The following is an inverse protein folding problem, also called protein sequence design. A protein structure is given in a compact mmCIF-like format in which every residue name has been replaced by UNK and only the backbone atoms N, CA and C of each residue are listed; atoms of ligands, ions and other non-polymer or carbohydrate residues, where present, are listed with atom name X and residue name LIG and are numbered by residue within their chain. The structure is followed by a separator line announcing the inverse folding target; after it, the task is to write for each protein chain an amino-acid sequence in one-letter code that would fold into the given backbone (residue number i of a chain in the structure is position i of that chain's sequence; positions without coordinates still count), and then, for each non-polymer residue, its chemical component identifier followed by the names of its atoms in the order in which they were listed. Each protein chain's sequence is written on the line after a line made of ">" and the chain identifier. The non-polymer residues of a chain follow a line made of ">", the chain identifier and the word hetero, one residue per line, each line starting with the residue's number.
data_IF_007282030509
#
_entry.id   IF_007282030509
#
_cell.length_a   1.000
_cell.length_b   1.000
_cell.length_c   1.000
_cell.angle_alpha   90.00
_cell.angle_beta   90.00
_cell.angle_gamma   90.00
#
_symmetry.space_group_name_H-M   'P 1'
#
loop_
_entity.id
_entity.type
_entity.pdbx_description
1 polymer ?
#
# COMPACT_ATOMS: atom_id res chain seq x y z
N UNK A 1 17.66 -44.32 -60.67
CA UNK A 1 17.62 -44.88 -59.31
C UNK A 1 18.43 -45.02 -58.63
N UNK A 2 18.31 -43.22 -57.66
CA UNK A 2 19.41 -42.50 -57.58
C UNK A 2 18.62 -41.93 -55.85
N UNK A 3 18.26 -42.55 -55.11
CA UNK A 3 16.97 -42.14 -54.21
C UNK A 3 17.81 -43.06 -52.67
N UNK A 4 19.43 -42.90 -52.89
CA UNK A 4 19.65 -42.97 -51.30
C UNK A 4 21.16 -42.12 -51.00
N UNK A 5 21.23 -41.36 -50.06
CA UNK A 5 21.90 -40.89 -49.66
C UNK A 5 21.78 -39.23 -48.85
N UNK A 6 20.50 -38.61 -48.63
CA UNK A 6 20.65 -37.21 -48.39
C UNK A 6 20.48 -37.07 -46.39
N UNK A 7 20.36 -37.97 -45.70
CA UNK A 7 19.82 -38.62 -44.20
C UNK A 7 21.57 -39.21 -44.02
N UNK A 8 22.40 -38.78 -44.20
CA UNK A 8 23.73 -38.94 -43.40
C UNK A 8 23.13 -38.44 -42.07
N UNK A 9 22.65 -39.04 -41.30
CA UNK A 9 22.10 -38.57 -40.05
C UNK A 9 23.62 -38.52 -38.82
N UNK A 10 24.56 -37.86 -38.77
CA UNK A 10 25.95 -38.16 -38.22
C UNK A 10 25.04 -37.86 -36.99
N UNK A 11 25.10 -38.92 -35.73
CA UNK A 11 24.87 -38.31 -34.84
C UNK A 11 25.22 -37.54 -33.75
N UNK A 12 26.65 -37.35 -34.57
CA UNK A 12 27.53 -36.15 -33.36
C UNK A 12 26.98 -34.87 -34.23
N UNK A 13 26.46 -34.37 -35.27
CA UNK A 13 25.76 -33.36 -35.66
C UNK A 13 24.64 -33.04 -35.02
N UNK A 14 23.64 -33.94 -34.98
CA UNK A 14 22.38 -33.88 -34.06
C UNK A 14 22.76 -33.48 -32.77
N UNK A 15 23.74 -34.20 -32.09
CA UNK A 15 24.93 -33.98 -30.03
C UNK A 15 25.16 -32.22 -29.92
N UNK A 16 25.49 -31.93 -31.25
CA UNK A 16 26.39 -30.64 -31.31
C UNK A 16 24.97 -29.88 -31.55
N UNK A 17 24.21 -29.73 -32.56
CA UNK A 17 23.11 -29.27 -31.91
C UNK A 17 21.94 -28.99 -31.18
N UNK A 18 22.24 -30.10 -30.38
CA UNK A 18 21.50 -30.35 -29.08
C UNK A 18 21.88 -29.68 -28.20
N UNK A 19 23.35 -30.09 -28.04
CA UNK A 19 24.11 -29.28 -26.85
C UNK A 19 24.43 -27.68 -27.11
N UNK A 20 24.03 -27.24 -28.20
CA UNK A 20 24.25 -25.61 -28.32
C UNK A 20 22.80 -24.98 -28.18
N UNK A 21 21.97 -25.75 -28.59
CA UNK A 21 20.25 -25.21 -27.85
C UNK A 21 20.56 -25.27 -26.45
N UNK A 22 20.43 -26.21 -26.00
CA UNK A 22 20.91 -26.76 -24.35
C UNK A 22 21.60 -25.25 -23.91
N UNK A 23 22.68 -25.42 -24.19
CA UNK A 23 23.60 -24.22 -23.78
C UNK A 23 22.99 -22.57 -24.10
N UNK A 24 22.10 -22.57 -25.24
CA UNK A 24 21.60 -21.32 -24.89
C UNK A 24 20.73 -21.09 -24.33
N UNK A 25 19.73 -22.15 -24.16
CA UNK A 25 18.92 -22.34 -23.18
C UNK A 25 19.11 -21.82 -21.83
N UNK A 26 20.07 -22.40 -21.16
CA UNK A 26 21.23 -22.27 -20.11
C UNK A 26 21.55 -20.91 -19.80
N UNK A 27 22.04 -20.14 -20.98
CA UNK A 27 22.92 -19.10 -20.50
C UNK A 27 21.32 -17.91 -20.79
N UNK A 28 20.26 -18.03 -21.63
CA UNK A 28 18.99 -17.01 -21.56
C UNK A 28 18.40 -17.14 -20.34
N UNK A 29 18.46 -18.44 -19.71
CA UNK A 29 17.74 -18.73 -18.33
C UNK A 29 18.41 -18.08 -17.32
N UNK A 30 19.54 -18.49 -16.95
CA UNK A 30 20.73 -17.72 -15.96
C UNK A 30 21.03 -15.98 -16.36
N UNK A 31 20.66 -15.91 -17.54
CA UNK A 31 21.12 -14.30 -17.65
C UNK A 31 19.44 -13.51 -17.41
N UNK A 32 18.23 -14.21 -17.51
CA UNK A 32 17.11 -13.79 -16.89
C UNK A 32 16.69 -13.80 -15.61
N UNK A 33 17.01 -15.02 -14.73
CA UNK A 33 17.27 -14.67 -13.22
C UNK A 33 18.10 -14.28 -12.55
N UNK A 34 19.54 -13.82 -13.12
CA UNK A 34 20.48 -12.52 -12.80
C UNK A 34 19.43 -11.49 -12.73
N UNK A 35 19.06 -10.90 -13.89
CA UNK A 35 18.34 -9.86 -13.85
C UNK A 35 17.15 -9.93 -12.68
N UNK A 36 16.34 -10.98 -12.61
CA UNK A 36 14.76 -10.98 -11.99
C UNK A 36 15.94 -11.23 -10.35
N UNK A 37 16.82 -11.45 -9.79
CA UNK A 37 17.14 -11.99 -8.70
C UNK A 37 17.93 -10.06 -8.48
N UNK A 38 18.86 -9.45 -9.51
CA UNK A 38 19.02 -8.36 -9.05
C UNK A 38 18.03 -7.80 -8.74
N UNK A 39 17.37 -7.07 -9.77
CA UNK A 39 15.47 -6.67 -9.55
C UNK A 39 15.17 -6.98 -8.28
N UNK A 40 14.94 -8.07 -8.06
CA UNK A 40 13.86 -8.08 -6.34
C UNK A 40 14.85 -7.65 -5.66
N UNK A 41 16.26 -8.12 -5.52
CA UNK A 41 17.56 -7.72 -4.23
C UNK A 41 17.10 -6.15 -3.77
N UNK A 42 17.28 -5.15 -4.88
CA UNK A 42 17.34 -4.05 -4.74
C UNK A 42 16.01 -3.62 -4.53
N UNK A 43 14.68 -3.79 -5.22
CA UNK A 43 13.43 -3.89 -4.55
C UNK A 43 13.04 -4.05 -3.18
N UNK A 44 13.77 -5.07 -2.85
CA UNK A 44 13.48 -5.64 -1.10
C UNK A 44 14.21 -4.91 -0.23
N UNK A 45 15.25 -4.10 -0.53
CA UNK A 45 16.06 -3.53 0.32
C UNK A 45 14.95 -2.16 -0.13
N UNK A 46 14.67 -1.46 -0.83
CA UNK A 46 13.71 -0.39 -0.77
C UNK A 46 12.25 -0.42 0.42
N UNK A 47 11.53 -1.62 0.07
CA UNK A 47 10.76 -1.99 0.94
C UNK A 47 11.28 -1.90 1.97
N UNK A 48 12.35 -2.81 2.44
CA UNK A 48 12.79 -2.82 4.21
C UNK A 48 12.94 -1.73 4.75
N UNK A 49 13.28 -0.79 3.92
CA UNK A 49 14.07 0.47 4.94
C UNK A 49 12.57 1.63 4.61
N UNK A 50 11.54 1.49 3.66
CA UNK A 50 9.89 1.93 3.76
C UNK A 50 9.36 1.25 5.24
N UNK A 51 9.20 0.30 5.13
CA UNK A 51 8.46 -0.23 6.31
C UNK A 51 9.35 0.27 7.44
N UNK A 52 10.70 0.12 7.89
CA UNK A 52 11.36 0.26 8.78
C UNK A 52 10.74 1.87 9.17
N UNK A 53 11.35 2.74 8.19
CA UNK A 53 11.82 4.13 8.60
C UNK A 53 9.84 4.68 8.80
N UNK A 54 9.24 4.34 7.91
CA UNK A 54 7.71 4.99 7.96
C UNK A 54 6.66 4.09 8.05
N UNK A 55 6.76 2.89 7.97
CA UNK A 55 5.52 1.79 7.84
C UNK A 55 5.40 1.24 8.97
N UNK A 56 6.50 0.84 9.85
CA UNK A 56 6.36 0.24 11.13
C UNK A 56 6.24 1.12 12.32
N UNK A 57 6.82 2.39 12.44
CA UNK A 57 6.47 3.02 13.18
C UNK A 57 5.35 4.08 13.13
N UNK A 58 4.94 4.27 12.12
CA UNK A 58 3.37 5.25 12.01
C UNK A 58 2.41 4.19 12.09
N UNK A 59 2.22 3.03 11.74
CA UNK A 59 1.41 1.78 11.54
C UNK A 59 0.84 1.73 13.69
N UNK A 60 2.25 1.20 13.90
CA UNK A 60 2.47 1.28 15.62
C UNK A 60 1.69 2.30 16.63
N UNK A 61 1.98 3.66 15.96
CA UNK A 61 1.23 5.03 16.46
C UNK A 61 -0.36 4.83 16.56
N UNK A 62 -0.43 4.80 15.40
CA UNK A 62 -2.36 4.51 14.38
C UNK A 62 -2.87 3.06 15.61
N UNK A 63 -2.20 2.18 15.56
CA UNK A 63 -2.17 0.93 16.36
C UNK A 63 -2.75 1.33 18.34
N UNK A 64 -2.08 2.01 18.38
CA UNK A 64 -1.80 2.51 19.91
C UNK A 64 -2.72 3.26 20.41
N UNK A 65 -3.09 4.70 19.08
CA UNK A 65 -4.48 5.45 19.25
C UNK A 65 -5.65 4.74 19.30
N UNK A 66 -5.87 3.71 18.26
CA UNK A 66 -7.05 2.96 18.24
C UNK A 66 -7.23 1.96 18.99
N UNK A 67 -6.05 1.34 20.65
CA UNK A 67 -5.99 0.48 21.17
C UNK A 67 -6.64 1.58 22.58
N UNK A 68 -5.56 2.81 22.75
CA UNK A 68 -6.54 3.56 23.65
C UNK A 68 -7.47 4.04 23.79
N UNK A 69 -8.43 4.27 22.45
CA UNK A 69 -9.62 4.97 22.55
C UNK A 69 -10.56 3.92 22.64
N UNK A 70 -10.31 2.55 22.92
CA UNK A 70 -11.49 0.86 22.68
C UNK A 70 -11.20 1.21 24.19
N UNK A 71 -10.49 0.99 25.20
CA UNK A 71 -9.61 1.01 26.26
C UNK A 71 -10.54 1.97 27.38
N UNK A 72 -10.52 3.11 26.73
CA UNK A 72 -11.14 4.41 27.39
C UNK A 72 -12.41 4.28 27.04
N UNK A 73 -13.16 3.65 26.02
CA UNK A 73 -14.78 3.40 26.13
C UNK A 73 -14.90 2.12 27.32
N UNK A 74 -13.95 1.42 26.90
CA UNK A 74 -14.10 0.29 27.89
C UNK A 74 -13.86 0.29 29.72
N UNK A 75 -13.36 1.52 30.13
CA UNK A 75 -13.45 1.78 31.15
C UNK A 75 -14.46 2.80 31.63
N UNK A 76 -14.75 3.99 30.69
CA UNK A 76 -15.85 4.48 31.10
C UNK A 76 -16.87 4.33 31.05
N UNK A 77 -17.20 2.64 29.89
CA UNK A 77 -18.51 1.83 30.01
C UNK A 77 -18.58 1.34 31.81
N UNK A 78 -17.43 0.99 32.15
CA UNK A 78 -17.44 0.07 33.26
C UNK A 78 -17.89 0.47 35.09
N UNK A 79 -17.31 2.36 34.77
CA UNK A 79 -17.36 3.05 35.54
C UNK A 79 -18.29 2.94 36.86
N UNK A 80 -18.19 2.49 37.59
CA UNK A 80 -19.60 2.65 38.98
C UNK A 80 -19.83 4.09 39.57
N UNK A 81 -20.83 4.89 38.94
CA UNK A 81 -21.54 6.00 38.88
C UNK A 81 -23.03 5.55 38.70
N UNK A 82 -24.22 6.45 39.20
CA UNK A 82 -25.25 6.31 39.11
C UNK A 82 -25.51 6.57 37.37
N UNK A 83 -26.80 5.57 36.84
CA UNK A 83 -26.87 5.37 35.87
C UNK A 83 -27.30 5.63 34.55
N UNK A 84 -25.89 6.58 34.28
CA UNK A 84 -25.82 7.97 33.19
C UNK A 84 -25.26 7.56 31.93
N UNK A 85 -25.12 5.72 31.70
CA UNK A 85 -24.65 5.08 30.74
C UNK A 85 -24.37 6.05 29.41
N UNK A 86 -26.03 6.74 29.16
CA UNK A 86 -26.28 7.66 28.36
C UNK A 86 -25.79 9.32 28.09
N UNK A 87 -25.11 9.52 29.16
CA UNK A 87 -24.93 10.92 29.31
C UNK A 87 -23.55 11.48 29.46
N UNK A 88 -22.41 10.42 30.00
CA UNK A 88 -20.95 11.16 30.04
C UNK A 88 -20.97 11.52 28.65
N UNK A 89 -20.76 13.07 28.27
CA UNK A 89 -20.35 13.85 27.27
C UNK A 89 -18.96 12.91 26.42
N UNK A 90 -17.87 12.30 27.63
CA UNK A 90 -16.45 12.06 27.10
C UNK A 90 -16.41 10.50 26.70
N UNK A 91 -17.89 9.75 27.19
CA UNK A 91 -18.33 8.63 25.78
C UNK A 91 -18.49 9.11 24.35
N UNK A 92 -19.56 9.87 24.42
CA UNK A 92 -19.70 10.35 23.14
C UNK A 92 -18.46 10.67 22.04
N UNK A 93 -17.95 11.58 22.85
CA UNK A 93 -16.42 12.29 22.44
C UNK A 93 -15.32 11.09 22.07
N UNK A 94 -14.60 9.62 22.89
CA UNK A 94 -13.98 8.84 22.36
C UNK A 94 -14.97 7.94 21.47
N UNK A 95 -15.69 8.02 21.26
CA UNK A 95 -16.78 7.21 20.35
C UNK A 95 -16.57 8.19 18.91
N UNK A 96 -17.07 9.09 19.00
CA UNK A 96 -16.52 10.04 17.62
C UNK A 96 -14.95 9.50 17.52
N UNK A 97 -13.98 10.47 18.34
CA UNK A 97 -12.20 9.64 18.25
C UNK A 97 -12.47 8.34 17.58
N UNK A 98 -12.73 7.02 17.89
CA UNK A 98 -12.29 5.78 17.62
C UNK A 98 -13.31 5.66 15.99
N UNK A 99 -14.15 6.28 15.66
CA UNK A 99 -15.21 6.40 14.37
C UNK A 99 -13.91 7.19 13.79
N UNK A 100 -13.63 8.45 13.72
CA UNK A 100 -12.51 9.12 12.99
C UNK A 100 -11.45 8.13 12.84
N UNK A 101 -10.53 7.80 13.87
CA UNK A 101 -9.39 7.04 13.77
C UNK A 101 -9.58 5.56 13.13
N UNK A 102 -10.93 5.27 12.90
CA UNK A 102 -10.88 3.78 12.24
C UNK A 102 -11.15 3.99 10.94
N UNK A 103 -11.64 5.24 10.53
CA UNK A 103 -11.50 5.79 8.88
C UNK A 103 -10.03 5.87 8.13
N UNK A 104 -9.23 6.69 9.07
CA UNK A 104 -7.67 6.85 8.62
C UNK A 104 -6.91 5.39 8.52
N UNK A 105 -6.53 5.99 6.83
CA UNK A 105 -5.64 5.20 5.91
C UNK A 105 -4.46 5.01 6.33
N UNK A 106 -3.14 4.00 6.44
CA UNK A 106 -1.50 4.64 6.55
C UNK A 106 -1.08 5.53 5.69
N UNK A 107 -1.76 5.00 3.96
CA UNK A 107 -1.69 6.13 2.77
C UNK A 107 -1.95 7.42 2.92
N UNK A 108 -2.80 7.53 3.80
CA UNK A 108 -3.26 9.17 3.64
C UNK A 108 -2.62 10.09 4.73
N UNK A 109 -1.76 9.76 5.49
CA UNK A 109 -0.50 10.10 6.49
C UNK A 109 0.52 9.74 6.11
N UNK A 110 1.00 8.81 5.33
CA UNK A 110 2.22 8.58 5.29
C UNK A 110 2.81 9.70 4.44
N UNK A 111 4.13 10.04 4.85
CA UNK A 111 4.89 11.32 3.86
C UNK A 111 4.85 10.77 2.09
N UNK A 112 4.82 11.54 1.58
CA UNK A 112 4.84 11.47 -0.42
C UNK A 112 6.70 10.81 -0.38
N UNK A 113 6.27 9.92 -1.24
CA UNK A 113 7.99 8.86 -1.37
C UNK A 113 8.22 10.48 -2.53
N UNK A 114 9.47 10.64 -2.18
CA UNK A 114 9.78 11.95 -3.92
C UNK A 114 10.54 10.88 -4.73
N UNK A 115 11.20 9.91 -4.31
CA UNK A 115 11.93 9.23 -5.02
C UNK A 115 10.97 8.09 -6.03
N UNK A 116 10.04 7.29 -5.42
CA UNK A 116 8.63 7.52 -6.48
C UNK A 116 8.37 8.14 -7.18
N UNK A 117 8.06 9.00 -6.71
CA UNK A 117 7.70 10.62 -7.69
C UNK A 117 8.54 10.75 -8.72
N UNK A 118 10.02 10.78 -8.44
CA UNK A 118 10.59 11.24 -9.49
C UNK A 118 10.93 10.19 -10.41
N UNK A 119 11.23 9.19 -9.89
CA UNK A 119 11.15 8.10 -11.18
C UNK A 119 9.77 7.81 -11.88
N UNK A 120 8.89 7.86 -11.23
CA UNK A 120 7.56 7.83 -12.49
C UNK A 120 7.74 8.96 -12.94
N UNK A 121 7.84 10.03 -13.01
CA UNK A 121 8.43 11.75 -13.69
C UNK A 121 9.36 10.84 -14.91
N UNK A 122 10.42 10.44 -14.18
CA UNK A 122 11.03 10.33 -15.69
C UNK A 122 10.94 9.29 -16.63
N UNK A 123 10.12 8.14 -16.49
CA UNK A 123 9.48 7.47 -16.88
C UNK A 123 8.53 7.50 -17.91
N UNK A 124 7.63 8.76 -17.97
CA UNK A 124 6.62 9.74 -18.32
C UNK A 124 7.43 10.21 -19.49
N UNK A 125 8.08 10.69 -19.18
CA UNK A 125 8.98 11.34 -20.19
C UNK A 125 9.91 10.55 -21.21
N UNK A 126 9.62 9.29 -20.93
CA UNK A 126 11.04 8.30 -21.50
C UNK A 126 9.97 7.69 -22.57
N UNK A 127 8.58 7.22 -22.44
CA UNK A 127 7.91 6.45 -23.06
C UNK A 127 7.60 7.41 -24.16
N UNK A 128 7.66 8.78 -24.72
CA UNK A 128 7.57 9.23 -25.35
C UNK A 128 8.44 8.89 -26.61
N UNK A 129 9.42 8.37 -26.50
CA UNK A 129 10.18 8.07 -27.51
C UNK A 129 10.20 6.54 -28.34
N UNK A 130 9.67 5.77 -27.43
CA UNK A 130 10.17 4.43 -27.77
C UNK A 130 9.20 3.09 -27.76
N UNK A 131 8.05 4.16 -28.01
CA UNK A 131 6.69 3.43 -28.64
C UNK A 131 6.64 2.27 -30.18
N UNK A 132 7.69 2.92 -30.85
CA UNK A 132 7.36 2.11 -32.29
C UNK A 132 8.99 0.94 -32.33
N UNK A 133 9.55 0.61 -31.20
CA UNK A 133 10.57 -0.24 -31.45
C UNK A 133 10.08 -1.78 -30.48
N UNK A 134 9.41 -1.60 -29.40
CA UNK A 134 8.69 -3.14 -28.70
C UNK A 134 7.98 -3.96 -28.67
N UNK A 135 7.59 -4.18 -30.20
CA UNK A 135 6.95 -5.41 -30.62
C UNK A 135 6.81 -6.76 -30.25
N UNK A 136 8.30 -7.16 -29.90
CA UNK A 136 8.53 -8.30 -29.86
C UNK A 136 9.04 -8.81 -28.56
N UNK A 137 8.63 -7.88 -26.96
CA UNK A 137 9.19 -8.40 -25.82
C UNK A 137 7.86 -8.96 -25.49
N UNK A 138 7.00 -10.38 -25.80
CA UNK A 138 6.27 -11.11 -24.95
C UNK A 138 6.82 -11.48 -23.69
N UNK A 139 6.36 -10.89 -22.71
CA UNK A 139 6.51 -11.44 -21.13
C UNK A 139 7.43 -11.10 -20.43
N UNK A 140 8.07 -9.77 -20.50
CA UNK A 140 8.54 -8.74 -19.50
C UNK A 140 7.51 -9.01 -17.90
N UNK A 141 7.27 -10.42 -17.14
CA UNK A 141 6.27 -10.64 -16.32
C UNK A 141 7.03 -10.21 -14.99
N UNK A 142 7.96 -9.35 -15.04
CA UNK A 142 8.37 -8.20 -13.55
C UNK A 142 8.74 -6.99 -14.03
N UNK A 143 8.48 -6.56 -14.66
CA UNK A 143 8.35 -4.80 -14.93
C UNK A 143 8.05 -4.48 -13.36
N UNK A 144 8.67 -3.49 -13.03
CA UNK A 144 8.35 -2.59 -11.51
C UNK A 144 7.29 -1.18 -12.14
N UNK A 145 6.95 -1.38 -13.45
CA UNK A 145 5.81 -0.71 -14.07
C UNK A 145 4.55 -1.36 -13.91
N UNK A 146 4.19 -2.86 -14.08
CA UNK A 146 3.11 -3.20 -13.91
C UNK A 146 2.73 -3.58 -12.09
N UNK A 147 3.80 -3.35 -11.29
CA UNK A 147 3.26 -3.29 -9.62
C UNK A 147 3.11 -1.44 -9.39
N UNK A 148 3.43 -0.65 -10.07
CA UNK A 148 2.94 0.68 -10.08
C UNK A 148 2.05 0.75 -10.91
N UNK A 149 1.42 -0.01 -11.24
CA UNK A 149 -0.09 0.09 -12.34
C UNK A 149 -0.81 -1.16 -11.37
N UNK A 150 -0.22 -2.08 -10.59
CA UNK A 150 -1.21 -2.05 -9.65
C UNK A 150 -1.54 -1.53 -8.47
N UNK A 151 -0.43 -0.87 -8.21
CA UNK A 151 -0.88 0.34 -6.87
C UNK A 151 -1.82 1.45 -7.50
N UNK A 152 -1.41 1.96 -9.13
CA UNK A 152 -1.88 2.96 -9.09
C UNK A 152 -3.42 2.31 -9.57
N UNK A 153 -3.97 1.25 -9.97
CA UNK A 153 -5.20 0.56 -10.11
C UNK A 153 -6.10 0.04 -7.98
N UNK A 154 -4.51 0.07 -7.35
CA UNK A 154 -5.29 -0.09 -5.71
C UNK A 154 -5.42 1.84 -5.44
N UNK A 155 -4.89 2.70 -6.20
CA UNK A 155 -5.39 4.20 -5.69
C UNK A 155 -6.77 4.38 -6.63
N UNK A 156 -6.93 3.84 -7.43
CA UNK A 156 -7.99 4.18 -8.65
C UNK A 156 -9.18 3.11 -7.51
N UNK A 157 -9.31 2.11 -7.39
CA UNK A 157 -10.15 1.11 -6.17
C UNK A 157 -9.64 2.18 -4.83
N UNK A 158 -9.68 2.95 -4.58
CA UNK A 158 -9.31 3.44 -2.99
C UNK A 158 -10.55 4.82 -3.35
N UNK A 159 -10.12 5.46 -4.57
CA UNK A 159 -10.97 6.63 -5.19
C UNK A 159 -12.58 6.16 -5.23
N UNK A 160 -12.42 5.04 -5.88
CA UNK A 160 -13.97 4.64 -6.46
C UNK A 160 -15.03 4.10 -4.45
N UNK A 161 -13.95 3.62 -4.02
CA UNK A 161 -14.75 3.12 -2.69
C UNK A 161 -15.04 5.03 -1.71
N UNK A 162 -13.86 5.93 -2.06
CA UNK A 162 -14.66 7.36 -1.70
C UNK A 162 -16.07 8.00 -2.03
N UNK A 163 -16.22 7.54 -3.62
CA UNK A 163 -16.83 7.98 -4.02
C UNK A 163 -18.65 7.12 -3.57
N UNK A 164 -18.06 5.80 -3.44
CA UNK A 164 -19.49 5.08 -3.19
C UNK A 164 -19.69 5.40 -1.75
N UNK A 165 -18.85 5.64 -0.96
CA UNK A 165 -19.12 6.06 0.55
C UNK A 165 -19.95 7.46 0.32
N UNK A 166 -19.07 8.38 -0.58
CA UNK A 166 -20.34 9.12 -1.00
C UNK A 166 -21.87 9.30 -1.17
N UNK A 167 -21.84 8.31 -2.00
CA UNK A 167 -23.13 8.17 -2.81
C UNK A 167 -24.38 7.45 -1.59
N UNK A 168 -23.34 6.76 -0.87
CA UNK A 168 -24.27 6.06 0.29
C UNK A 168 -24.22 6.88 1.32
N UNK A 169 -23.97 8.30 1.58
CA UNK A 169 -24.49 9.16 2.86
C UNK A 169 -25.37 10.40 1.76
N UNK A 170 -25.81 9.86 0.64
CA UNK A 170 -26.96 10.96 -0.13
C UNK A 170 -28.39 10.39 0.25
N UNK A 171 -28.35 8.93 0.43
CA UNK A 171 -29.54 8.01 0.75
C UNK A 171 -30.60 8.48 2.54
N UNK A 172 -29.71 9.06 2.96
CA UNK A 172 -29.64 9.12 5.13
C UNK A 172 -30.01 10.44 4.82
N UNK A 173 -30.86 11.30 4.65
CA UNK A 173 -30.89 12.92 5.43
C UNK A 173 -30.73 14.03 4.47
N UNK A 174 -31.86 14.83 3.69
CA UNK A 174 -32.32 16.25 3.52
C UNK A 174 -30.85 17.19 3.64
N UNK A 175 -30.84 18.06 2.71
CA UNK A 175 -30.13 19.21 2.64
C UNK A 175 -29.31 19.56 1.88
N UNK A 176 -29.75 20.10 0.62
CA UNK A 176 -28.36 21.01 -0.14
C UNK A 176 -27.67 22.07 0.38
N UNK A 177 -26.97 21.55 1.23
CA UNK A 177 -25.70 22.86 1.46
C UNK A 177 -24.55 21.88 0.66
N UNK A 178 -23.81 22.63 0.27
CA UNK A 178 -22.73 21.83 -0.97
C UNK A 178 -21.66 21.49 0.22
N UNK A 179 -21.78 20.03 0.95
CA UNK A 179 -20.83 19.48 1.52
C UNK A 179 -19.29 19.71 0.78
N UNK A 180 -18.44 20.33 0.74
CA UNK A 180 -17.09 20.45 0.65
C UNK A 180 -16.94 19.00 0.69
N UNK A 181 -15.95 18.23 -0.64
CA UNK A 181 -15.62 16.65 -0.43
C UNK A 181 -14.91 16.74 1.17
N UNK A 182 -15.17 15.36 1.68
CA UNK A 182 -14.86 15.22 3.05
C UNK A 182 -13.68 15.18 2.62
N UNK A 183 -12.40 15.88 3.45
CA UNK A 183 -11.21 15.89 3.20
C UNK A 183 -10.59 14.27 4.30
N UNK A 184 -9.44 14.29 2.93
CA UNK A 184 -9.10 12.76 3.53
C UNK A 184 -8.02 13.35 4.56
N UNK A 185 -8.06 12.24 5.82
CA UNK A 185 -7.84 12.59 6.71
C UNK A 185 -6.48 12.58 6.72
N UNK A 186 -5.55 13.64 7.04
CA UNK A 186 -4.53 13.99 7.30
C UNK A 186 -3.88 13.95 8.45
N UNK A 187 -2.13 13.76 8.69
CA UNK A 187 -1.47 13.59 9.59
C UNK A 187 -1.46 14.55 10.96
N UNK A 188 -2.03 15.80 10.47
CA UNK A 188 -2.52 16.79 11.52
C UNK A 188 -3.96 16.55 12.07
N UNK A 189 -4.94 15.65 11.58
CA UNK A 189 -6.00 15.31 11.94
C UNK A 189 -5.91 14.29 12.99
N UNK A 190 -4.65 13.00 12.93
CA UNK A 190 -4.42 12.38 14.01
C UNK A 190 -3.93 13.06 14.63
N UNK A 191 -2.89 13.76 14.63
CA UNK A 191 -2.23 14.77 15.82
C UNK A 191 -3.28 15.40 16.38
N UNK A 192 -3.74 15.95 16.41
CA UNK A 192 -5.34 16.69 17.00
C UNK A 192 -6.21 15.75 17.52
N UNK A 193 -6.33 14.33 17.40
CA UNK A 193 -7.17 13.20 17.58
C UNK A 193 -6.39 12.67 18.76
N UNK A 194 -4.93 12.74 18.61
CA UNK A 194 -4.08 12.02 19.94
C UNK A 194 -4.06 12.99 20.86
N UNK A 195 -4.37 14.67 20.71
CA UNK A 195 -4.02 15.39 22.00
C UNK A 195 -5.18 15.60 22.60
N UNK A 196 -6.57 15.19 21.96
CA UNK A 196 -7.72 15.44 22.77
C UNK A 196 -8.11 13.80 23.26
N UNK A 197 -7.82 12.82 22.95
CA UNK A 197 -7.51 11.80 23.70
C UNK A 197 -6.66 11.07 24.71
N UNK A 198 -5.52 12.17 24.67
CA UNK A 198 -4.34 12.28 25.95
C UNK A 198 -5.27 13.24 26.95
N UNK A 199 -6.27 14.21 26.44
CA UNK A 199 -6.63 15.35 27.46
C UNK A 199 -8.11 14.32 28.11
N UNK A 200 -8.38 13.40 27.54
CA UNK A 200 -9.69 12.88 27.93
C UNK A 200 -9.05 11.93 29.20
N UNK A 201 -7.97 11.20 28.85
CA UNK A 201 -7.04 10.18 29.17
C UNK A 201 -6.81 11.25 31.10
N UNK A 202 -5.77 11.92 30.45
CA UNK A 202 -5.38 12.80 32.06
C UNK A 202 -6.88 13.27 32.64
N UNK A 203 -7.83 13.75 32.14
CA UNK A 203 -9.49 14.28 33.49
C UNK A 203 -9.60 12.83 34.25
N UNK A 204 -9.72 11.80 32.86
CA UNK A 204 -9.81 10.01 34.07
C UNK A 204 -8.67 9.97 35.05
N UNK A 205 -7.89 10.74 35.45
CA UNK A 205 -6.66 10.68 36.07
C UNK A 205 -5.45 9.33 35.99
N UNK A 206 -5.97 8.88 34.66
CA UNK A 206 -5.23 7.87 33.38
C UNK A 206 -3.60 8.36 33.63
N UNK A 207 -2.69 7.87 34.09
CA UNK A 207 -1.01 8.57 33.87
C UNK A 207 -0.67 7.30 32.68
N UNK A 208 -1.49 7.64 31.39
CA UNK A 208 -0.94 6.90 30.52
C UNK A 208 0.89 6.97 29.56
N UNK A 209 1.57 6.39 30.44
CA UNK A 209 2.82 6.33 30.09
C UNK A 209 3.03 5.66 28.33
N UNK A 210 2.45 6.24 27.25
CA UNK A 210 3.10 5.89 26.06
C UNK A 210 4.13 6.32 25.59
N UNK A 211 4.58 4.45 24.96
CA UNK A 211 5.79 4.51 23.92
C UNK A 211 5.71 4.69 22.83
N UNK A 212 5.44 6.19 22.36
CA UNK A 212 5.40 6.35 20.69
C UNK A 212 7.27 5.86 20.09
N UNK A 213 6.92 5.62 18.60
CA UNK A 213 7.78 5.05 18.02
C UNK A 213 8.25 6.31 17.67
#
# INVERSE_FOLDING_TARGET
>A
MDDEEFWGNDPKALQNTEWEKISNDFTNAGYREGITAGKEGALQEGFDDGFASVGAPLGRDLGILRGLSSALLAFLSRAPGPPSIATDPRVAEVRAIATELSNVRLSDIAPPDLQALAHAREHLDGEGRDRDARMDDEDDVTDPAELNEALKAKRDMESLEDLMAQMGGVIEGAGADARLKPARPTAEDVARLKERLLAIARELGLGIAVQWS
#
